data_IF_152916324063
#
_entry.id   IF_152916324063
#
_cell.length_a   1.000
_cell.length_b   1.000
_cell.length_c   1.000
_cell.angle_alpha   90.00
_cell.angle_beta   90.00
_cell.angle_gamma   90.00
#
_symmetry.space_group_name_H-M   'P 1'
#
loop_
_entity.id
_entity.type
_entity.pdbx_description
1 polymer ?
#
# COMPACT_ATOMS: atom_id res chain seq x y z
N UNK A 1 14.81 -10.65 -2.92
CA UNK A 1 14.87 -10.41 -4.32
C UNK A 1 13.85 -9.00 -4.87
N UNK A 2 14.09 -8.20 -5.66
CA UNK A 2 13.08 -7.22 -6.20
C UNK A 2 11.78 -7.75 -6.90
N UNK A 3 10.48 -7.42 -6.53
CA UNK A 3 9.68 -8.06 -7.44
C UNK A 3 9.51 -7.08 -8.83
N UNK A 4 9.76 -5.65 -8.63
CA UNK A 4 9.45 -4.93 -10.05
C UNK A 4 10.46 -4.32 -9.63
N UNK A 5 11.47 -3.94 -10.61
CA UNK A 5 12.70 -3.16 -10.85
C UNK A 5 12.31 -2.36 -12.38
N UNK A 6 12.65 -0.84 -11.46
CA UNK A 6 12.84 0.36 -12.65
C UNK A 6 13.93 0.84 -12.90
N UNK A 7 14.70 0.57 -14.19
CA UNK A 7 15.89 1.47 -14.56
C UNK A 7 15.96 2.42 -15.74
N UNK A 8 16.15 3.68 -15.04
CA UNK A 8 16.51 4.46 -15.86
C UNK A 8 14.72 4.74 -16.91
N UNK A 9 13.78 4.43 -16.56
CA UNK A 9 12.58 4.51 -17.48
C UNK A 9 12.54 5.83 -17.11
N UNK A 10 12.04 6.00 -19.19
CA UNK A 10 11.24 7.34 -19.48
C UNK A 10 10.06 7.08 -20.53
N UNK A 11 9.80 8.18 -20.61
CA UNK A 11 8.53 8.37 -21.36
C UNK A 11 8.28 9.73 -22.04
N UNK A 12 8.11 9.72 -23.72
CA UNK A 12 7.82 10.31 -24.29
C UNK A 12 6.06 10.41 -24.98
N UNK A 13 5.56 10.99 -25.02
CA UNK A 13 4.46 10.86 -26.06
C UNK A 13 3.92 11.97 -27.25
N UNK A 14 4.04 11.20 -28.24
CA UNK A 14 3.62 12.30 -29.65
C UNK A 14 5.30 12.45 -30.11
N UNK A 15 5.40 13.35 -31.31
CA UNK A 15 6.56 13.69 -31.55
C UNK A 15 6.95 14.60 -31.02
N UNK A 16 6.40 15.59 -30.91
CA UNK A 16 6.56 17.10 -30.20
C UNK A 16 6.72 17.02 -28.60
N UNK A 17 6.70 16.05 -27.99
CA UNK A 17 6.65 14.98 -27.01
C UNK A 17 6.62 15.55 -25.64
N UNK A 18 5.58 16.00 -24.69
CA UNK A 18 5.44 15.52 -23.46
C UNK A 18 6.06 14.44 -22.98
N UNK A 19 7.23 14.49 -21.80
CA UNK A 19 8.04 13.89 -21.23
C UNK A 19 7.06 13.28 -20.13
N UNK A 20 6.68 12.56 -20.12
CA UNK A 20 5.31 11.65 -19.15
C UNK A 20 6.51 11.01 -17.48
N UNK A 21 7.51 10.76 -18.00
CA UNK A 21 8.46 9.88 -17.07
C UNK A 21 10.29 10.38 -17.57
N UNK A 22 11.26 10.62 -16.74
CA UNK A 22 11.91 11.36 -17.17
C UNK A 22 12.89 10.40 -15.93
N UNK A 23 13.86 9.47 -16.16
CA UNK A 23 14.99 8.55 -15.86
C UNK A 23 14.35 8.29 -14.42
N UNK A 24 13.16 7.82 -14.35
CA UNK A 24 13.11 6.66 -12.74
C UNK A 24 14.01 5.19 -12.70
N UNK A 25 14.40 5.32 -11.50
CA UNK A 25 15.43 3.93 -11.24
C UNK A 25 14.61 4.26 -9.71
N UNK A 26 14.04 2.98 -9.58
CA UNK A 26 14.00 2.25 -8.26
C UNK A 26 13.64 0.74 -7.77
N UNK A 27 13.36 0.23 -7.02
CA UNK A 27 12.84 -0.91 -7.14
C UNK A 27 11.95 -1.51 -5.88
N UNK A 28 10.98 -1.94 -6.14
CA UNK A 28 9.63 -2.65 -4.96
C UNK A 28 10.39 -3.92 -4.36
N UNK A 29 10.59 -4.30 -3.44
CA UNK A 29 10.95 -5.52 -3.11
C UNK A 29 9.88 -6.79 -2.98
N UNK A 30 9.89 -7.98 -2.86
CA UNK A 30 9.48 -8.61 -2.88
C UNK A 30 8.23 -9.25 -1.87
N UNK A 31 6.79 -8.81 -1.77
CA UNK A 31 5.73 -8.79 -0.99
C UNK A 31 5.80 -8.13 0.12
N UNK A 32 6.08 -6.86 -0.48
CA UNK A 32 5.75 -5.30 -0.22
C UNK A 32 4.95 -5.03 -1.19
N UNK A 33 4.27 -3.59 0.03
CA UNK A 33 3.29 -2.80 -1.01
C UNK A 33 4.16 -1.29 -1.45
N UNK A 34 4.41 -1.14 -2.63
CA UNK A 34 5.21 0.05 -2.86
C UNK A 34 3.71 1.27 -3.48
N UNK A 35 3.70 2.25 -2.46
CA UNK A 35 2.79 3.48 -2.72
C UNK A 35 3.37 4.12 -3.93
N UNK A 36 2.70 4.69 -5.03
CA UNK A 36 2.66 5.90 -6.23
C UNK A 36 2.15 6.83 -5.67
N UNK A 37 2.94 8.04 -5.00
CA UNK A 37 2.18 9.28 -4.65
C UNK A 37 2.59 10.84 -5.35
N UNK A 38 1.44 11.38 -5.66
CA UNK A 38 2.56 12.49 -6.27
C UNK A 38 0.89 12.69 -6.97
N UNK A 39 1.02 14.62 -7.48
CA UNK A 39 -0.29 15.25 -8.19
C UNK A 39 -0.28 14.70 -9.23
N UNK A 40 -2.32 15.22 -9.78
CA UNK A 40 -2.61 14.61 -11.35
C UNK A 40 -1.45 15.08 -12.13
N UNK A 41 -0.89 14.12 -13.25
CA UNK A 41 -0.36 14.53 -14.63
C UNK A 41 1.26 13.84 -14.08
N UNK A 42 2.11 13.77 -12.68
CA UNK A 42 2.89 13.24 -12.20
C UNK A 42 3.33 12.12 -12.47
N UNK A 43 2.78 10.87 -13.37
CA UNK A 43 3.53 9.90 -14.34
C UNK A 43 3.20 8.81 -13.65
N UNK A 44 2.40 8.85 -12.27
CA UNK A 44 1.90 7.52 -11.69
C UNK A 44 1.58 6.61 -12.79
N UNK A 45 0.26 6.71 -12.75
CA UNK A 45 -0.86 5.78 -13.71
C UNK A 45 0.68 5.13 -15.16
N UNK A 46 0.93 6.12 -15.78
CA UNK A 46 1.63 5.99 -16.72
C UNK A 46 2.41 4.88 -15.99
N UNK A 47 3.47 5.04 -15.16
CA UNK A 47 4.77 4.06 -14.96
C UNK A 47 3.74 2.72 -14.64
N UNK A 48 2.90 2.67 -13.77
CA UNK A 48 2.18 1.12 -13.52
C UNK A 48 1.13 0.72 -14.72
N UNK A 49 0.99 1.47 -15.68
CA UNK A 49 0.63 1.03 -16.84
C UNK A 49 1.93 -0.01 -17.70
N UNK A 50 3.12 0.65 -17.77
CA UNK A 50 4.03 -0.15 -17.80
C UNK A 50 4.24 -1.49 -17.45
N UNK A 51 4.44 -1.59 -16.24
CA UNK A 51 4.78 -3.04 -15.56
C UNK A 51 4.02 -3.86 -16.35
N UNK A 52 2.50 -3.84 -16.92
CA UNK A 52 2.39 -4.52 -17.34
C UNK A 52 1.76 -4.71 -18.93
N UNK A 53 2.97 -3.88 -19.16
CA UNK A 53 2.98 -3.47 -20.76
C UNK A 53 1.65 -2.62 -21.38
N UNK A 54 0.54 -2.13 -20.93
CA UNK A 54 0.05 -1.51 -21.27
C UNK A 54 0.73 -0.42 -22.18
N UNK A 55 1.19 -0.05 -21.85
CA UNK A 55 2.14 1.10 -22.16
C UNK A 55 4.01 0.93 -22.28
N UNK A 56 4.67 0.92 -23.23
CA UNK A 56 5.86 0.65 -23.48
C UNK A 56 6.75 2.05 -23.00
N UNK A 57 7.68 1.96 -22.39
CA UNK A 57 8.70 3.04 -21.94
C UNK A 57 9.51 3.38 -23.69
N UNK A 58 9.97 4.71 -23.77
CA UNK A 58 10.51 5.61 -24.82
C UNK A 58 12.17 4.70 -24.64
N UNK A 59 12.73 4.70 -23.05
CA UNK A 59 13.91 3.86 -22.72
C UNK A 59 14.10 3.57 -21.13
N UNK A 60 14.68 2.85 -20.82
CA UNK A 60 15.18 2.49 -19.59
C UNK A 60 14.71 0.82 -19.78
N UNK A 61 14.88 0.29 -18.56
CA UNK A 61 14.24 -1.14 -18.41
C UNK A 61 13.25 -1.31 -17.52
N UNK A 62 12.46 -2.15 -17.38
CA UNK A 62 11.52 -2.62 -16.46
C UNK A 62 11.42 -4.04 -16.24
N UNK A 63 11.63 -4.35 -15.27
CA UNK A 63 11.84 -5.97 -14.86
C UNK A 63 10.43 -6.06 -13.77
N UNK A 64 10.20 -7.55 -13.95
CA UNK A 64 9.34 -7.89 -13.45
C UNK A 64 9.67 -9.32 -12.48
N UNK A 65 9.66 -9.70 -11.47
CA UNK A 65 10.77 -10.83 -10.76
C UNK A 65 12.11 -10.93 -11.79
N UNK A 66 12.47 -10.40 -12.13
CA UNK A 66 13.77 -10.13 -12.60
C UNK A 66 13.88 -10.22 -14.60
N UNK A 67 12.46 -10.60 -15.06
CA UNK A 67 12.63 -10.60 -16.42
C UNK A 67 12.29 -9.17 -16.99
N UNK A 68 12.52 -9.08 -18.18
CA UNK A 68 12.04 -7.82 -18.89
C UNK A 68 10.93 -7.69 -19.04
N UNK A 69 9.85 -6.77 -18.97
CA UNK A 69 8.75 -6.83 -19.87
C UNK A 69 8.68 -6.79 -20.85
N UNK A 70 9.70 -6.47 -21.94
CA UNK A 70 9.78 -6.28 -22.77
C UNK A 70 10.22 -7.32 -23.86
N UNK A 71 11.22 -8.20 -23.31
CA UNK A 71 11.19 -9.69 -23.46
C UNK A 71 9.89 -10.49 -23.30
N UNK A 72 9.47 -10.60 -22.77
CA UNK A 72 8.09 -11.50 -22.56
C UNK A 72 6.76 -11.04 -23.76
N UNK A 73 6.19 -12.21 -23.67
CA UNK A 73 4.47 -11.92 -24.49
C UNK A 73 4.09 -11.03 -23.83
N UNK A 74 3.36 -10.11 -24.29
CA UNK A 74 2.55 -9.30 -23.29
C UNK A 74 1.11 -10.39 -23.06
N UNK A 75 0.47 -10.96 -23.76
CA UNK A 75 -0.55 -11.83 -22.69
C UNK A 75 -0.12 -12.74 -21.71
N UNK A 76 0.90 -13.81 -21.87
CA UNK A 76 1.64 -14.21 -20.71
C UNK A 76 1.74 -13.48 -19.80
N UNK A 77 2.70 -12.22 -19.96
CA UNK A 77 3.00 -11.26 -19.02
C UNK A 77 1.77 -10.60 -18.23
N UNK A 78 0.40 -10.50 -18.53
CA UNK A 78 -0.50 -10.07 -18.08
C UNK A 78 -1.14 -11.14 -17.39
N UNK A 79 -1.03 -12.41 -17.91
CA UNK A 79 -1.97 -13.55 -17.10
C UNK A 79 -1.08 -13.72 -14.93
N UNK A 80 0.07 -13.38 -15.31
CA UNK A 80 0.99 -13.19 -14.29
C UNK A 80 0.91 -12.25 -13.25
N UNK A 81 -0.08 -10.92 -13.65
CA UNK A 81 0.04 -9.81 -13.02
C UNK A 81 -1.57 -9.42 -12.32
N UNK A 82 -1.85 -9.10 -11.87
CA UNK A 82 -3.41 -8.92 -10.89
C UNK A 82 -3.41 -7.56 -11.43
N UNK A 83 -4.49 -6.97 -11.84
CA UNK A 83 -4.70 -5.36 -12.25
C UNK A 83 -5.84 -5.26 -11.55
N UNK A 84 -5.86 -4.07 -10.78
CA UNK A 84 -7.09 -3.19 -9.84
C UNK A 84 -6.99 -1.93 -10.78
N UNK A 85 -7.52 -1.53 -11.54
CA UNK A 85 -8.70 -0.51 -12.75
C UNK A 85 -9.02 0.80 -11.70
N UNK A 86 -9.00 1.90 -12.10
CA UNK A 86 -9.55 2.93 -11.16
C UNK A 86 -10.99 2.71 -10.96
N UNK A 87 -11.39 2.84 -11.86
CA UNK A 87 -13.17 2.46 -12.18
C UNK A 87 -13.19 0.44 -12.16
N UNK A 88 -14.07 0.11 -11.27
CA UNK A 88 -13.85 -1.59 -10.69
C UNK A 88 -13.88 -2.54 -12.15
N UNK A 89 -14.91 -1.79 -13.39
CA UNK A 89 -14.53 -2.53 -14.73
C UNK A 89 -15.13 -3.61 -14.31
N UNK A 90 -16.18 -3.71 -13.52
CA UNK A 90 -16.68 -5.63 -13.96
C UNK A 90 -17.82 -5.09 -15.08
N UNK A 91 -17.81 -6.90 -15.30
CA UNK A 91 -19.10 -6.71 -16.89
C UNK A 91 -20.05 -6.55 -16.04
N UNK A 92 -21.00 -6.28 -16.53
CA UNK A 92 -22.32 -6.00 -15.93
C UNK A 92 -23.57 -6.60 -16.82
N UNK A 93 -23.04 -7.42 -17.33
CA UNK A 93 -23.57 -8.97 -17.70
C UNK A 93 -23.63 -9.76 -17.42
N UNK A 94 -22.34 -9.91 -16.72
CA UNK A 94 -21.76 -11.06 -15.89
C UNK A 94 -22.07 -10.56 -14.36
N UNK A 95 -22.38 -12.07 -13.43
CA UNK A 95 -22.54 -12.32 -12.18
C UNK A 95 -21.71 -12.19 -11.13
N UNK A 96 -21.38 -12.06 -10.20
CA UNK A 96 -19.93 -11.93 -9.55
C UNK A 96 -19.15 -13.10 -9.38
N UNK A 97 -19.18 -14.34 -9.72
CA UNK A 97 -18.54 -15.59 -9.55
C UNK A 97 -18.40 -15.96 -11.20
N UNK A 98 -18.87 -14.80 -12.42
CA UNK A 98 -18.48 -15.11 -13.92
C UNK A 98 -17.56 -13.90 -13.75
N UNK A 99 -17.80 -12.91 -13.18
CA UNK A 99 -16.33 -11.51 -12.79
C UNK A 99 -15.07 -12.00 -12.75
N UNK A 100 -15.42 -12.63 -11.48
CA UNK A 100 -13.91 -13.56 -10.82
C UNK A 100 -13.35 -14.42 -11.37
N UNK A 101 -13.76 -15.02 -11.93
CA UNK A 101 -13.45 -16.18 -13.02
C UNK A 101 -12.91 -15.93 -14.00
N UNK A 102 -13.50 -15.23 -15.09
CA UNK A 102 -13.33 -14.61 -16.18
C UNK A 102 -11.96 -14.77 -16.53
N UNK A 103 -10.81 -14.15 -15.58
CA UNK A 103 -9.08 -14.08 -16.03
C UNK A 103 -9.00 -15.41 -16.34
N UNK A 104 -9.03 -16.08 -15.35
CA UNK A 104 -8.76 -17.33 -15.10
C UNK A 104 -9.17 -18.60 -16.48
N UNK A 105 -10.48 -17.78 -16.96
CA UNK A 105 -10.84 -18.75 -17.91
C UNK A 105 -10.39 -18.40 -19.16
N UNK A 106 -9.80 -17.07 -19.34
CA UNK A 106 -9.35 -16.76 -20.65
C UNK A 106 -7.48 -17.16 -20.39
N UNK A 107 -7.21 -16.94 -19.17
CA UNK A 107 -5.87 -18.24 -19.11
C UNK A 107 -5.88 -19.29 -19.39
N UNK A 108 -6.79 -19.88 -19.59
CA UNK A 108 -7.02 -21.70 -19.69
C UNK A 108 -6.11 -22.38 -18.72
N UNK A 109 -6.68 -23.62 -18.98
CA UNK A 109 -5.89 -24.76 -17.74
C UNK A 109 -6.59 -24.99 -16.83
N UNK A 110 -7.94 -24.51 -16.42
CA UNK A 110 -8.42 -24.94 -15.18
C UNK A 110 -9.80 -25.60 -15.19
N UNK A 111 -10.23 -26.23 -14.30
CA UNK A 111 -10.92 -27.52 -14.12
C UNK A 111 -12.52 -26.77 -14.06
N UNK A 112 -13.52 -26.53 -14.07
CA UNK A 112 -15.07 -25.93 -13.67
C UNK A 112 -14.84 -26.47 -12.56
N UNK A 113 -14.55 -26.94 -11.73
CA UNK A 113 -14.43 -27.82 -10.39
C UNK A 113 -13.44 -26.73 -9.13
N UNK A 114 -12.07 -26.54 -10.03
CA UNK A 114 -11.30 -25.59 -9.24
C UNK A 114 -11.78 -24.07 -9.72
N UNK A 115 -12.34 -23.78 -10.61
CA UNK A 115 -12.17 -21.99 -10.78
C UNK A 115 -13.61 -21.94 -9.75
N UNK A 116 -14.77 -22.55 -9.73
CA UNK A 116 -15.47 -22.36 -8.34
C UNK A 116 -15.07 -22.55 -7.15
N UNK A 117 -14.33 -23.57 -6.81
CA UNK A 117 -13.54 -23.53 -5.16
C UNK A 117 -13.02 -22.40 -5.28
N UNK A 118 -11.93 -21.84 -5.95
CA UNK A 118 -11.49 -21.07 -6.33
C UNK A 118 -12.28 -19.61 -6.35
N UNK A 119 -13.62 -19.26 -7.16
CA UNK A 119 -14.01 -18.11 -5.92
C UNK A 119 -14.82 -18.45 -5.18
N UNK A 120 -15.26 -19.20 -4.55
CA UNK A 120 -15.35 -19.53 -3.09
C UNK A 120 -14.62 -18.87 -2.16
N UNK A 121 -13.27 -19.08 -2.41
CA UNK A 121 -12.51 -18.79 -1.37
C UNK A 121 -11.89 -17.24 -1.61
N UNK A 122 -11.53 -16.98 -3.12
CA UNK A 122 -11.63 -15.70 -2.77
C UNK A 122 -12.56 -14.71 -2.27
N UNK A 123 -14.09 -15.11 -2.65
CA UNK A 123 -15.18 -14.34 -1.77
C UNK A 123 -15.39 -14.12 -0.50
N UNK A 124 -14.71 -15.45 0.49
CA UNK A 124 -14.38 -15.31 1.54
C UNK A 124 -13.48 -14.76 1.84
N UNK A 125 -12.40 -14.59 1.77
CA UNK A 125 -11.15 -13.03 1.51
C UNK A 125 -10.98 -12.20 1.52
N UNK A 126 -12.33 -11.67 0.36
CA UNK A 126 -12.58 -10.57 0.89
C UNK A 126 -13.58 -9.65 1.77
N UNK A 127 -14.09 -10.87 2.32
CA UNK A 127 -15.21 -10.63 3.29
C UNK A 127 -16.86 -10.52 2.69
N UNK A 128 -16.85 -11.53 1.47
CA UNK A 128 -18.23 -11.60 0.63
C UNK A 128 -18.64 -13.00 0.71
N UNK A 129 -19.76 -13.07 1.85
CA UNK A 129 -20.18 -14.44 1.94
C UNK A 129 -20.42 -15.14 0.51
N UNK A 130 -20.08 -16.36 -0.40
CA UNK A 130 -20.26 -17.21 -1.39
C UNK A 130 -22.02 -17.39 -1.87
N UNK A 131 -22.84 -17.99 -0.40
CA UNK A 131 -23.75 -18.09 -0.28
C UNK A 131 -25.12 -17.06 -0.87
N UNK A 132 -24.52 -15.86 -0.45
CA UNK A 132 -25.09 -14.55 -0.94
C UNK A 132 -24.79 -13.52 -1.98
N UNK A 133 -23.55 -13.74 -2.14
CA UNK A 133 -23.21 -12.87 -3.27
C UNK A 133 -22.46 -13.39 -4.81
N UNK A 134 -22.59 -14.56 -4.42
CA UNK A 134 -21.73 -15.16 -5.72
C UNK A 134 -22.84 -15.24 -6.82
N UNK A 135 -24.30 -15.19 -7.28
CA UNK A 135 -25.05 -15.12 -8.22
C UNK A 135 -25.69 -13.62 -8.23
N UNK A 136 -25.29 -12.84 -7.35
CA UNK A 136 -25.68 -11.24 -7.71
C UNK A 136 -24.88 -10.51 -8.78
N UNK A 137 -25.22 -9.36 -9.67
CA UNK A 137 -24.90 -8.81 -10.56
C UNK A 137 -24.31 -7.59 -10.27
N UNK A 138 -23.45 -6.64 -10.74
CA UNK A 138 -22.77 -5.79 -10.14
C UNK A 138 -23.91 -4.51 -9.73
N UNK A 139 -24.65 -4.43 -10.35
CA UNK A 139 -25.52 -3.45 -9.89
C UNK A 139 -26.63 -3.62 -8.78
N UNK A 140 -26.16 -4.76 -8.16
CA UNK A 140 -27.24 -5.07 -6.98
C UNK A 140 -25.78 -4.92 -5.75
N UNK A 141 -24.70 -4.90 -6.42
CA UNK A 141 -23.26 -4.48 -5.06
C UNK A 141 -23.51 -3.03 -4.78
N UNK A 142 -23.06 -2.48 -3.69
CA UNK A 142 -22.72 -1.16 -3.42
C UNK A 142 -20.98 -0.88 -3.93
N UNK A 143 -20.40 0.50 -4.11
CA UNK A 143 -19.52 0.53 -4.44
C UNK A 143 -18.47 0.11 -4.31
N UNK A 144 -18.32 -0.21 -2.54
CA UNK A 144 -17.39 -1.12 -1.86
C UNK A 144 -17.64 -2.35 -2.17
N UNK A 145 -18.37 -2.94 -2.33
CA UNK A 145 -18.95 -4.64 -2.64
C UNK A 145 -18.32 -5.08 -3.99
N UNK A 146 -18.59 -3.90 -4.94
CA UNK A 146 -17.85 -4.05 -6.29
C UNK A 146 -16.50 -4.21 -6.58
N UNK A 147 -16.08 -3.14 -5.84
CA UNK A 147 -14.34 -2.96 -5.62
C UNK A 147 -13.69 -4.47 -4.93
N UNK A 148 -14.46 -4.60 -4.11
CA UNK A 148 -13.91 -6.28 -3.15
C UNK A 148 -13.69 -7.05 -4.14
N UNK A 149 -15.32 -7.38 -5.12
CA UNK A 149 -15.00 -7.86 -6.40
C UNK A 149 -13.75 -7.72 -7.65
N UNK A 150 -13.68 -6.54 -7.90
CA UNK A 150 -12.47 -6.55 -8.66
C UNK A 150 -11.04 -6.48 -7.72
N UNK A 151 -11.68 -7.12 -6.21
CA UNK A 151 -10.04 -7.47 -5.87
C UNK A 151 -9.76 -8.80 -6.46
N UNK A 152 -11.15 -9.58 -5.97
CA UNK A 152 -11.18 -10.82 -5.81
C UNK A 152 -10.76 -11.36 -7.27
N UNK A 153 -11.39 -10.93 -7.98
CA UNK A 153 -11.08 -11.22 -9.92
C UNK A 153 -9.07 -10.90 -10.51
N UNK A 154 -9.01 -9.72 -9.51
CA UNK A 154 -7.32 -9.39 -9.83
C UNK A 154 -6.69 -10.35 -9.17
N UNK A 155 -7.13 -11.59 -7.62
CA UNK A 155 -6.31 -12.52 -7.25
C UNK A 155 -6.45 -13.68 -7.68
N UNK A 156 -7.74 -13.62 -8.92
CA UNK A 156 -7.92 -15.33 -8.90
C UNK A 156 -6.50 -16.34 -9.49
N UNK A 157 -6.31 -15.63 -10.24
CA UNK A 157 -4.81 -16.62 -11.02
C UNK A 157 -4.31 -16.52 -9.98
N UNK A 158 -4.08 -16.27 -8.52
CA UNK A 158 -2.82 -16.03 -7.84
C UNK A 158 -1.83 -15.44 -8.07
N UNK A 159 -1.85 -14.43 -8.81
CA UNK A 159 -0.44 -13.58 -8.97
C UNK A 159 0.86 -13.29 -7.93
N UNK A 160 1.58 -13.49 -8.34
CA UNK A 160 2.66 -13.00 -7.37
C UNK A 160 2.98 -10.94 -6.97
N UNK A 161 2.28 -10.21 -8.16
CA UNK A 161 2.47 -8.55 -8.45
C UNK A 161 0.95 -9.00 -8.81
N UNK A 162 0.77 -7.82 -7.88
CA UNK A 162 -0.71 -6.65 -7.84
C UNK A 162 -0.67 -5.15 -8.20
N UNK A 163 -1.33 -4.93 -9.22
CA UNK A 163 -1.22 -3.51 -9.66
C UNK A 163 -2.74 -2.59 -9.23
N UNK A 164 -2.91 -1.76 -8.52
CA UNK A 164 -4.04 -0.81 -8.46
C UNK A 164 -3.84 0.52 -8.57
N UNK A 165 -4.46 0.92 -9.61
CA UNK A 165 -4.79 2.28 -9.93
C UNK A 165 -5.84 3.00 -9.28
N UNK A 166 -5.43 3.76 -8.10
CA UNK A 166 -6.99 4.32 -7.33
C UNK A 166 -7.94 3.74 -6.89
N UNK A 167 -7.46 2.81 -5.94
CA UNK A 167 -9.13 1.54 -6.34
C UNK A 167 -9.81 2.09 -5.52
N UNK A 168 -9.34 3.14 -4.52
CA UNK A 168 -10.64 3.79 -3.69
C UNK A 168 -11.00 4.80 -4.07
N UNK A 169 -10.61 5.74 -5.33
CA UNK A 169 -11.19 7.37 -5.49
C UNK A 169 -12.34 7.45 -5.71
N UNK A 170 -13.44 6.68 -5.77
CA UNK A 170 -14.44 6.93 -5.88
C UNK A 170 -15.64 6.36 -4.64
N UNK A 171 -14.80 5.75 -3.78
CA UNK A 171 -15.56 5.68 -2.42
C UNK A 171 -15.85 6.82 -1.22
N UNK A 172 -16.71 6.96 -0.70
CA UNK A 172 -16.72 7.85 0.63
C UNK A 172 -15.52 7.22 1.67
N UNK A 173 -15.80 8.66 2.37
CA UNK A 173 -14.26 8.28 3.48
C UNK A 173 -14.76 7.37 4.56
N UNK A 174 -15.86 7.09 4.78
CA UNK A 174 -16.24 5.62 5.86
C UNK A 174 -16.55 4.21 5.08
N UNK A 175 -16.31 4.05 3.83
CA UNK A 175 -16.02 2.75 3.21
C UNK A 175 -15.04 2.67 2.82
N UNK A 176 -14.50 4.12 2.16
CA UNK A 176 -12.47 3.79 2.05
C UNK A 176 -11.85 3.36 3.01
N UNK A 177 -12.23 3.70 4.51
CA UNK A 177 -11.31 3.26 5.40
C UNK A 177 -11.63 1.92 6.10
N UNK A 178 -12.81 1.24 5.74
CA UNK A 178 -12.73 -0.14 5.59
C UNK A 178 -12.14 -0.73 5.13
N UNK A 179 -12.38 -0.31 3.25
CA UNK A 179 -11.51 -1.09 2.04
C UNK A 179 -10.32 -0.87 2.54
N UNK A 180 -9.49 -0.04 3.04
CA UNK A 180 -8.19 -0.33 3.65
C UNK A 180 -7.79 -1.25 4.49
N UNK A 181 -8.49 -0.80 5.68
CA UNK A 181 -8.40 -2.03 6.50
C UNK A 181 -8.70 -3.48 6.46
N UNK A 182 -9.15 -3.78 5.39
CA UNK A 182 -9.12 -4.73 4.90
C UNK A 182 -8.31 -5.08 3.47
N UNK A 183 -7.81 -4.21 2.67
CA UNK A 183 -6.65 -4.61 2.31
C UNK A 183 -5.79 -4.85 2.67
N UNK A 184 -5.03 -4.17 4.24
CA UNK A 184 -4.56 -4.77 5.18
C UNK A 184 -4.24 -6.00 5.94
N UNK A 185 -5.41 -6.52 5.57
CA UNK A 185 -5.79 -7.88 6.52
C UNK A 185 -4.93 -8.84 5.36
N UNK A 186 -6.02 -8.23 3.81
CA UNK A 186 -5.63 -9.59 2.93
C UNK A 186 -4.30 -9.75 2.65
N UNK A 187 -3.66 -8.24 2.72
CA UNK A 187 -2.42 -8.23 1.96
C UNK A 187 -0.95 -9.28 2.93
N UNK A 188 -1.57 -9.45 4.78
CA UNK A 188 -0.52 -10.12 5.29
C UNK A 188 -0.76 -11.85 5.01
N UNK A 189 -2.46 -11.97 4.78
CA UNK A 189 -2.47 -12.91 4.40
C UNK A 189 -1.82 -13.85 2.92
N UNK A 190 -1.76 -13.13 2.47
CA UNK A 190 -1.50 -13.41 0.56
C UNK A 190 -0.27 -12.78 0.17
N UNK A 191 0.53 -11.99 1.10
CA UNK A 191 1.94 -11.68 1.05
C UNK A 191 2.16 -11.12 -0.37
N UNK A 192 1.61 -10.19 -1.38
CA UNK A 192 1.64 -10.03 -2.50
C UNK A 192 2.73 -8.84 -2.91
N UNK A 193 3.14 -8.55 -4.08
CA UNK A 193 4.55 -7.63 -4.31
C UNK A 193 3.36 -6.31 -4.21
N UNK A 194 2.81 -5.66 -3.83
CA UNK A 194 1.78 -4.63 -4.43
C UNK A 194 2.31 -3.12 -5.13
N UNK A 195 1.92 -2.64 -6.45
CA UNK A 195 2.52 -1.48 -6.83
C UNK A 195 1.07 -1.12 -6.71
N UNK A 196 0.46 0.28 -5.94
CA UNK A 196 -0.12 1.11 -5.77
C UNK A 196 0.09 2.16 -6.27
N UNK A 197 -1.40 2.97 -7.08
CA UNK A 197 -0.83 4.52 -7.42
C UNK A 197 -2.17 4.95 -6.19
N UNK A 198 -2.35 6.49 -6.09
CA UNK A 198 -3.10 7.13 -5.38
C UNK A 198 -2.23 8.84 -5.52
N UNK A 199 -3.00 9.53 -4.88
CA UNK A 199 -3.09 10.95 -5.04
C UNK A 199 -3.39 11.08 -3.19
N UNK A 200 -3.89 10.30 -3.01
CA UNK A 200 -4.50 10.80 -0.90
C UNK A 200 -3.10 10.22 -0.14
N UNK A 201 -2.04 10.76 0.45
CA UNK A 201 -1.33 10.87 1.27
C UNK A 201 -1.37 9.93 2.22
N UNK A 202 -2.46 10.50 3.04
CA UNK A 202 -2.65 9.26 4.08
C UNK A 202 -3.38 7.85 3.51
N UNK A 203 -3.42 7.78 2.70
CA UNK A 203 -3.61 6.33 2.28
C UNK A 203 -2.03 5.64 2.11
N UNK A 204 -1.72 6.65 1.33
CA UNK A 204 0.33 6.04 1.16
C UNK A 204 0.89 5.47 2.53
N UNK A 205 1.01 6.65 3.42
CA UNK A 205 1.46 6.43 4.55
C UNK A 205 1.08 5.11 5.33
N UNK A 206 -0.36 4.95 5.54
CA UNK A 206 -1.39 3.62 5.92
C UNK A 206 -0.84 2.30 5.46
N UNK A 207 -1.21 2.40 4.05
CA UNK A 207 -0.86 0.97 3.44
C UNK A 207 0.43 0.51 2.99
N UNK A 208 1.54 1.80 2.49
CA UNK A 208 2.64 1.62 1.94
C UNK A 208 3.67 1.15 3.30
N UNK A 209 4.53 0.13 2.86
CA UNK A 209 5.66 -0.39 2.93
C UNK A 209 6.70 0.27 2.85
N UNK A 210 6.35 0.86 1.17
CA UNK A 210 7.71 1.98 0.54
C UNK A 210 6.84 2.86 -0.02
N UNK A 211 7.06 4.25 0.11
CA UNK A 211 6.42 5.05 -0.48
C UNK A 211 7.17 5.87 -1.43
N UNK A 212 6.98 5.83 -2.63
CA UNK A 212 7.59 6.72 -3.78
C UNK A 212 6.83 7.95 -4.41
N UNK A 213 7.51 9.09 -3.98
CA UNK A 213 6.99 10.20 -4.61
C UNK A 213 7.70 10.99 -5.86
N UNK A 214 6.48 11.08 -6.51
CA UNK A 214 6.45 11.67 -8.19
C UNK A 214 5.87 12.92 -8.08
N UNK A 215 7.12 13.63 -8.73
CA UNK A 215 6.65 14.90 -9.34
C UNK A 215 7.18 15.07 -10.74
N UNK A 216 6.08 15.84 -11.63
CA UNK A 216 6.75 16.23 -12.86
C UNK A 216 6.82 15.23 -13.63
N UNK A 217 7.03 13.66 -13.57
CA UNK A 217 7.42 12.52 -13.92
C UNK A 217 8.88 12.51 -13.70
N UNK A 218 9.24 12.74 -12.82
CA UNK A 218 10.95 12.28 -11.59
C UNK A 218 9.86 11.77 -10.80
N UNK A 219 10.97 10.30 -10.07
CA UNK A 219 10.84 10.22 -8.60
C UNK A 219 11.57 11.16 -7.98
N UNK A 220 11.00 11.42 -6.83
CA UNK A 220 11.73 12.87 -6.10
C UNK A 220 12.48 12.22 -4.87
N UNK A 221 11.64 11.40 -4.04
CA UNK A 221 12.04 10.46 -2.83
C UNK A 221 11.37 9.03 -3.14
N UNK A 222 11.94 8.22 -2.47
CA UNK A 222 11.60 6.56 -2.02
C UNK A 222 11.94 6.51 -0.59
N UNK A 223 11.30 6.12 0.09
CA UNK A 223 11.46 5.57 1.78
C UNK A 223 10.01 4.86 2.33
N UNK A 224 10.49 4.82 3.37
CA UNK A 224 9.57 3.96 4.25
C UNK A 224 8.39 5.49 4.75
N UNK A 225 6.91 5.46 5.20
CA UNK A 225 6.13 6.46 5.56
C UNK A 225 6.69 6.99 6.40
N UNK A 226 7.84 6.54 7.71
CA UNK A 226 8.73 7.29 8.41
C UNK A 226 9.46 8.28 8.19
N UNK A 227 10.15 7.43 6.80
CA UNK A 227 10.99 8.43 6.26
C UNK A 227 10.73 9.64 5.68
N UNK A 228 9.94 9.57 5.16
CA UNK A 228 9.21 11.02 4.42
C UNK A 228 8.81 11.49 5.17
N UNK A 229 8.14 11.67 6.46
CA UNK A 229 7.70 12.30 7.28
C UNK A 229 8.70 13.36 7.99
N UNK A 230 9.93 12.40 8.41
CA UNK A 230 10.75 12.75 9.11
C UNK A 230 12.09 13.56 8.35
N UNK A 231 11.97 12.87 7.39
CA UNK A 231 13.50 13.39 6.65
C UNK A 231 12.85 13.66 4.56
N UNK A 232 12.43 14.66 4.83
CA UNK A 232 11.81 14.65 3.37
C UNK A 232 13.04 15.37 2.83
N UNK A 233 13.53 14.80 1.64
CA UNK A 233 14.95 14.94 0.24
C UNK A 233 14.60 16.85 -0.01
N UNK A 234 13.35 17.47 -0.15
CA UNK A 234 12.61 18.87 -0.57
C UNK A 234 11.69 19.15 0.39
N UNK A 235 11.31 20.16 -0.14
CA UNK A 235 10.26 21.39 0.39
C UNK A 235 8.65 21.17 -0.34
N UNK A 236 9.43 20.32 -1.64
CA UNK A 236 8.37 19.86 -1.95
C UNK A 236 7.60 18.37 -2.07
N UNK A 237 8.73 17.40 -1.35
CA UNK A 237 7.86 16.21 -0.47
C UNK A 237 7.27 16.66 0.48
N UNK A 238 8.29 17.83 1.42
CA UNK A 238 7.93 17.89 2.58
C UNK A 238 6.30 18.45 2.73
N UNK A 239 5.91 19.25 1.54
CA UNK A 239 4.71 19.75 1.37
C UNK A 239 3.51 18.45 0.77
N UNK A 240 4.30 17.89 -0.10
CA UNK A 240 3.07 17.02 -0.37
C UNK A 240 2.99 15.56 1.03
N UNK A 241 3.95 15.29 1.41
CA UNK A 241 3.78 14.34 2.41
C UNK A 241 3.03 15.11 3.65
N UNK A 242 3.24 16.76 3.85
CA UNK A 242 2.79 17.51 5.04
C UNK A 242 3.36 17.05 6.61
N UNK A 243 4.57 16.74 5.95
CA UNK A 243 5.66 17.05 7.26
C UNK A 243 5.94 17.82 8.28
N UNK A 244 5.52 19.23 8.03
CA UNK A 244 4.61 20.01 9.02
C UNK A 244 3.35 19.81 9.56
N UNK A 245 2.61 18.79 9.42
CA UNK A 245 1.77 18.53 10.52
C UNK A 245 1.72 17.66 11.53
N UNK A 246 2.58 18.39 12.30
CA UNK A 246 2.73 17.10 13.96
C UNK A 246 1.08 15.86 14.36
N UNK A 247 0.16 16.51 13.86
CA UNK A 247 -1.18 15.31 14.22
C UNK A 247 -0.93 14.22 12.83
N UNK A 248 -0.34 14.86 12.02
CA UNK A 248 -0.34 13.74 10.63
C UNK A 248 1.31 12.81 11.71
N UNK A 249 2.36 13.24 11.83
CA UNK A 249 3.26 12.97 12.51
C UNK A 249 2.79 11.94 13.58
N UNK A 250 2.15 12.46 14.40
CA UNK A 250 1.49 11.38 15.86
C UNK A 250 0.93 10.11 15.42
N UNK A 251 0.19 10.54 14.29
CA UNK A 251 -0.72 9.63 13.58
C UNK A 251 0.25 7.91 12.93
N UNK A 252 1.35 8.31 12.59
CA UNK A 252 1.93 7.69 11.21
C UNK A 252 3.03 7.07 11.82
N UNK A 253 3.88 7.64 13.23
CA UNK A 253 4.87 7.48 13.31
C UNK A 253 4.80 6.41 14.44
N UNK A 254 5.46 5.59 15.06
CA UNK A 254 5.15 4.22 15.89
C UNK A 254 5.46 4.90 17.40
N UNK A 255 5.64 4.54 18.28
CA UNK A 255 6.14 4.43 19.61
C UNK A 255 7.68 3.89 19.95
N UNK A 256 7.83 3.00 18.65
CA UNK A 256 9.51 2.94 19.09
C UNK A 256 10.06 3.80 18.12
N UNK A 257 10.22 5.00 17.62
CA UNK A 257 10.51 6.12 17.00
C UNK A 257 10.92 7.12 17.78
N UNK A 258 10.22 6.89 19.17
CA UNK A 258 10.25 7.51 20.37
C UNK A 258 10.33 6.95 21.58
N UNK A 259 11.40 5.76 21.36
CA UNK A 259 11.88 5.47 22.42
C UNK A 259 12.69 6.42 23.40
N UNK A 260 12.98 6.11 24.68
CA UNK A 260 13.68 7.32 25.59
C UNK A 260 14.80 6.12 26.27
N UNK A 261 15.96 6.31 25.48
CA UNK A 261 17.21 5.00 26.76
C UNK A 261 17.60 5.73 27.80
N UNK A 262 17.18 6.90 28.09
CA UNK A 262 17.44 7.62 29.12
C UNK A 262 16.85 7.74 30.26
N UNK A 263 15.48 7.15 30.20
CA UNK A 263 14.51 6.46 31.56
C UNK A 263 15.04 5.88 32.47
N UNK A 264 15.37 5.74 33.11
CA UNK A 264 15.88 5.09 34.34
C UNK A 264 14.84 4.34 35.53
N UNK A 265 13.68 4.51 35.47
CA UNK A 265 12.74 3.48 35.69
C UNK A 265 11.51 4.80 36.59
N UNK A 266 10.48 3.88 36.64
CA UNK A 266 9.53 4.90 37.63
C UNK A 266 9.62 5.37 39.02
N UNK A 267 9.13 6.05 39.94
CA UNK A 267 9.33 6.32 41.21
C UNK A 267 8.99 5.00 41.80
N UNK A 268 9.51 4.89 43.09
CA UNK A 268 9.11 4.04 43.88
C UNK A 268 7.58 3.84 44.35
N UNK A 269 6.95 4.93 44.40
CA UNK A 269 5.21 4.82 44.28
C UNK A 269 4.48 4.46 43.25
N UNK A 270 5.30 4.44 42.04
CA UNK A 270 4.59 4.83 40.94
C UNK A 270 4.22 2.64 40.69
N UNK A 271 3.11 2.74 40.49
CA UNK A 271 1.95 1.32 39.90
C UNK A 271 2.86 0.76 38.81
N UNK A 272 2.66 -0.08 38.41
CA UNK A 272 3.27 -1.03 37.09
C UNK A 272 2.67 0.48 35.86
N UNK A 273 3.90 0.01 35.24
CA UNK A 273 4.14 1.03 34.33
C UNK A 273 2.67 0.20 33.09
N UNK A 274 1.79 0.94 32.03
CA UNK A 274 1.16 0.38 31.38
C UNK A 274 2.29 0.09 29.87
N UNK A 275 1.45 -1.18 29.63
CA UNK A 275 2.39 -1.96 27.83
C UNK A 275 1.90 -0.96 26.75
N UNK A 276 3.02 -0.72 25.45
CA UNK A 276 2.09 -0.44 24.73
C UNK A 276 3.06 -1.25 23.55
N UNK A 277 2.49 -1.89 22.55
CA UNK A 277 2.91 -2.20 21.35
C UNK A 277 3.99 -1.33 20.69
N UNK A 278 4.93 -1.95 20.30
CA UNK A 278 5.88 -1.20 19.07
C UNK A 278 5.16 -0.51 18.24
N UNK A 279 4.30 -1.03 17.57
CA UNK A 279 3.70 -0.74 16.31
C UNK A 279 2.82 0.35 16.59
N UNK A 280 2.40 0.42 17.88
CA UNK A 280 1.49 1.58 18.03
C UNK A 280 1.41 2.83 17.73
N UNK A 281 0.72 3.81 17.79
CA UNK A 281 1.20 5.30 16.93
C UNK A 281 1.81 6.11 18.40
N UNK A 282 2.88 7.14 18.03
CA UNK A 282 2.68 8.29 18.61
C UNK A 282 1.49 8.43 19.15
N UNK A 283 0.37 8.59 19.01
CA UNK A 283 -1.07 8.85 19.29
C UNK A 283 -1.51 8.54 20.04
N UNK A 284 -1.58 6.92 20.10
CA UNK A 284 -2.35 6.12 21.34
C UNK A 284 -1.10 6.24 22.30
N UNK A 285 0.01 6.25 22.01
CA UNK A 285 1.17 6.24 23.23
C UNK A 285 0.97 7.20 23.81
N UNK A 286 0.47 8.98 23.45
CA UNK A 286 0.77 10.01 24.18
C UNK A 286 -0.70 9.47 24.58
N UNK A 287 -1.52 8.93 24.27
CA UNK A 287 -3.10 9.16 24.81
C UNK A 287 -3.08 8.25 25.76
N UNK A 288 -2.48 7.22 26.18
CA UNK A 288 -2.13 6.44 26.72
C UNK A 288 -2.10 6.76 27.76
N UNK A 289 -0.61 7.86 27.91
CA UNK A 289 0.23 8.47 28.88
C UNK A 289 -1.19 9.45 29.57
N UNK A 290 -1.54 10.25 29.10
CA UNK A 290 -2.47 11.09 29.31
C UNK A 290 -3.92 10.83 30.35
N UNK A 291 -4.20 9.11 30.12
CA UNK A 291 -5.26 8.50 30.77
C UNK A 291 -4.90 7.53 31.93
N UNK A 292 -3.60 7.13 31.63
CA UNK A 292 -3.36 7.12 32.69
C UNK A 292 -2.24 7.49 33.74
N UNK A 293 -2.04 8.77 33.13
CA UNK A 293 -1.20 9.92 34.51
C UNK A 293 0.57 9.22 34.77
N UNK A 294 0.91 7.81 33.89
CA UNK A 294 1.46 7.12 33.94
C UNK A 294 2.90 8.21 33.19
N UNK A 295 4.10 8.37 34.38
CA UNK A 295 5.41 8.61 33.60
C UNK A 295 6.17 8.16 32.60
N UNK A 296 5.44 7.05 32.20
CA UNK A 296 6.25 6.30 30.78
C UNK A 296 5.38 5.11 30.34
N UNK A 297 5.20 4.30 29.22
CA UNK A 297 5.03 3.45 29.07
C UNK A 297 6.24 2.32 28.92
N UNK A 298 5.93 0.96 28.58
CA UNK A 298 6.94 -0.18 28.65
C UNK A 298 6.35 -0.46 27.25
N UNK A 299 7.49 -0.37 25.90
CA UNK A 299 7.36 -0.97 24.65
C UNK A 299 7.50 -2.82 24.99
N UNK A 300 6.53 -3.42 24.25
CA UNK A 300 6.42 -4.61 24.34
C UNK A 300 7.58 -5.14 23.95
N UNK A 301 8.36 -5.86 24.49
CA UNK A 301 9.92 -6.30 23.53
C UNK A 301 9.74 -8.05 23.11
N UNK A 302 10.42 -8.98 22.36
CA UNK A 302 10.37 -10.05 22.11
C UNK A 302 11.48 -11.06 23.55
N UNK A 303 11.10 -11.98 23.68
CA UNK A 303 10.98 -12.19 25.09
C UNK A 303 12.64 -12.35 25.21
N UNK A 304 13.66 -11.43 26.19
CA UNK A 304 14.67 -11.49 26.68
C UNK A 304 15.62 -10.44 26.31
N UNK A 305 15.01 -9.23 25.45
CA UNK A 305 15.14 -7.68 24.95
C UNK A 305 15.28 -7.21 26.77
N UNK A 306 15.99 -6.20 26.85
CA UNK A 306 16.06 -5.00 27.99
C UNK A 306 14.12 -4.46 27.47
N UNK A 307 13.42 -3.98 28.84
CA UNK A 307 12.31 -2.95 28.53
C UNK A 307 12.89 -2.05 28.11
N UNK A 308 12.26 -1.55 26.96
CA UNK A 308 12.14 0.02 26.20
C UNK A 308 11.26 0.76 26.71
N UNK A 309 11.62 2.14 26.97
CA UNK A 309 10.13 2.92 27.42
C UNK A 309 10.11 4.15 26.56
N UNK A 310 8.55 4.64 26.30
CA UNK A 310 8.63 6.12 25.39
C UNK A 310 7.38 6.89 27.29
N UNK A 311 8.12 8.43 26.91
CA UNK A 311 7.69 9.34 27.71
C UNK A 311 7.40 10.02 26.84
N UNK A 312 6.62 11.10 27.62
CA UNK A 312 6.11 12.31 26.97
C UNK A 312 6.85 13.22 26.02
N UNK A 313 8.16 13.49 26.62
CA UNK A 313 9.30 13.69 26.49
C UNK A 313 9.95 13.39 25.22
N UNK A 314 10.21 12.10 25.11
CA UNK A 314 10.79 11.20 23.88
C UNK A 314 9.85 11.67 23.05
N UNK A 315 8.39 11.66 22.89
CA UNK A 315 7.49 12.13 22.07
C UNK A 315 7.68 13.10 21.69
N UNK A 316 7.68 14.31 22.25
CA UNK A 316 7.40 15.65 21.86
C UNK A 316 9.29 15.97 21.18
N UNK A 317 10.22 15.44 21.47
CA UNK A 317 11.74 15.41 21.04
C UNK A 317 12.15 14.46 19.68
N UNK A 318 10.96 13.64 19.53
CA UNK A 318 10.91 13.27 18.19
C UNK A 318 10.43 13.81 17.30
N UNK A 319 9.54 14.30 17.76
CA UNK A 319 8.28 15.63 16.82
C UNK A 319 9.35 17.08 17.01
N UNK A 320 10.54 16.98 17.23
CA UNK A 320 11.14 18.27 16.65
C UNK A 320 12.00 18.10 16.18
N UNK A 321 12.77 16.93 15.87
CA UNK A 321 13.98 16.41 15.77
C UNK A 321 14.02 16.05 13.99
N UNK A 322 12.88 15.80 14.15
CA UNK A 322 12.55 14.31 12.91
C UNK A 322 12.79 12.91 13.55
N UNK A 323 12.50 12.21 13.45
CA UNK A 323 12.74 10.62 14.11
C UNK A 323 14.21 10.55 13.87
N UNK A 324 15.03 9.72 14.40
CA UNK A 324 16.30 9.16 14.04
C UNK A 324 16.68 8.54 12.92
#
# INVERSE_FOLDING_TARGET
>A
MPGITFRAVSKRFGNSGTLALQDVTFEVPQGSTCMLVGRSGAGKTTLLRMVNRLIEPTSGTILVSGRSVLDEDPIELRRHIGYVIQQVGLFPHMNVAENIRVTAEVAGGWSRSKLDARVDELLHLVGLPPAEYRRRFPRELSGGQQQRVGLARALMTDPAILLMDEPFGALDAITRGQMQDELLRIQRDVKKTVLFVTHDIEEALKLGNLVAVMHHGKLLQLGAPADLLTRPTDQTVARLVGSDDVLRELRFLTASCAEDASYTGAPQDAGPLPRCAPDATLLDAMLSLFRTRAPALVLEAADGLPARHVTLESIISTLQKGAP
#
